data_IF_923633187500
#
_entry.id   IF_923633187500
#
_cell.length_a   1.000
_cell.length_b   1.000
_cell.length_c   1.000
_cell.angle_alpha   90.00
_cell.angle_beta   90.00
_cell.angle_gamma   90.00
#
_symmetry.space_group_name_H-M   'P 1'
#
loop_
_entity.id
_entity.type
_entity.pdbx_description
1 polymer ?
#
# COMPACT_ATOMS: atom_id res chain seq x y z
N UNK A 1 43.52 -54.98 -17.68
CA UNK A 1 43.96 -54.25 -16.45
C UNK A 1 42.95 -53.64 -15.90
N UNK A 2 41.33 -53.64 -15.94
CA UNK A 2 40.69 -54.70 -14.70
C UNK A 2 41.16 -53.78 -13.49
N UNK A 3 40.08 -53.20 -12.99
CA UNK A 3 39.58 -53.26 -11.45
C UNK A 3 38.59 -53.02 -11.23
N UNK A 4 37.56 -53.41 -11.26
CA UNK A 4 36.15 -53.16 -10.69
C UNK A 4 35.74 -53.10 -9.46
N UNK A 5 34.64 -52.33 -9.40
CA UNK A 5 33.64 -51.79 -8.17
C UNK A 5 33.64 -52.25 -6.79
N UNK A 6 33.05 -51.70 -5.75
CA UNK A 6 31.74 -51.87 -5.69
C UNK A 6 30.77 -50.77 -5.17
N UNK A 7 29.77 -50.63 -5.71
CA UNK A 7 28.17 -50.27 -5.02
C UNK A 7 27.67 -50.78 -3.84
N UNK A 8 27.15 -49.98 -3.34
CA UNK A 8 26.39 -50.27 -1.85
C UNK A 8 24.68 -49.60 -1.86
N UNK A 9 24.03 -50.53 -1.84
CA UNK A 9 22.53 -50.34 -2.03
C UNK A 9 22.26 -49.86 -0.21
N UNK A 10 21.41 -49.01 0.03
CA UNK A 10 20.06 -49.03 1.11
C UNK A 10 18.87 -48.55 0.57
N UNK A 11 17.42 -48.95 0.46
CA UNK A 11 16.79 -48.51 0.63
C UNK A 11 15.85 -47.79 1.64
N UNK A 12 14.69 -46.98 1.20
CA UNK A 12 14.45 -46.45 1.86
C UNK A 12 13.33 -46.16 3.10
N UNK A 13 13.38 -45.08 3.68
CA UNK A 13 12.70 -45.03 5.15
C UNK A 13 11.39 -44.34 5.24
N UNK A 14 10.00 -44.58 4.90
CA UNK A 14 8.96 -43.41 4.96
C UNK A 14 9.15 -42.89 6.27
N UNK A 15 9.12 -41.39 6.35
CA UNK A 15 7.80 -40.96 7.35
C UNK A 15 7.30 -39.41 7.08
N UNK A 16 5.86 -39.14 7.03
CA UNK A 16 5.83 -37.96 6.44
C UNK A 16 5.79 -36.52 7.62
N UNK A 17 6.03 -36.09 7.37
CA UNK A 17 5.73 -34.48 8.24
C UNK A 17 4.90 -33.35 7.36
N UNK A 18 3.88 -33.15 7.09
CA UNK A 18 3.52 -31.88 6.47
C UNK A 18 3.95 -30.48 7.05
N UNK A 19 4.72 -29.96 6.20
CA UNK A 19 5.02 -28.09 7.15
C UNK A 19 3.78 -27.45 7.86
N UNK A 20 4.28 -27.23 8.98
CA UNK A 20 3.39 -26.19 9.53
C UNK A 20 3.41 -24.76 9.21
N UNK A 21 2.48 -23.89 8.77
CA UNK A 21 2.16 -22.41 8.65
C UNK A 21 2.39 -22.08 10.05
N UNK A 22 3.34 -21.61 10.25
CA UNK A 22 3.39 -20.00 11.27
C UNK A 22 3.58 -19.48 10.88
N UNK A 23 2.23 -18.95 10.49
CA UNK A 23 1.85 -17.11 10.57
C UNK A 23 2.71 -16.22 11.50
N UNK A 24 3.51 -15.57 11.05
CA UNK A 24 4.47 -14.44 11.96
C UNK A 24 3.59 -13.60 12.27
N UNK A 25 3.23 -13.28 13.60
CA UNK A 25 2.83 -11.69 13.77
C UNK A 25 3.81 -10.50 13.97
N UNK A 26 3.73 -9.68 12.64
CA UNK A 26 3.88 -9.05 12.31
C UNK A 26 4.16 -7.29 13.71
N UNK A 27 5.29 -7.37 14.93
CA UNK A 27 4.94 -6.03 15.46
C UNK A 27 5.91 -4.93 15.15
N UNK A 28 5.45 -3.94 14.67
CA UNK A 28 6.10 -2.61 14.30
C UNK A 28 6.03 -1.76 15.36
N UNK A 29 7.86 -1.67 16.01
CA UNK A 29 8.25 -0.77 16.88
C UNK A 29 8.60 0.50 15.69
N UNK A 30 7.27 1.64 16.08
CA UNK A 30 7.74 3.22 15.61
C UNK A 30 8.31 3.79 17.36
N UNK A 31 9.29 4.35 17.07
CA UNK A 31 10.02 4.81 18.00
C UNK A 31 10.15 6.49 17.14
N UNK A 32 9.89 7.57 17.92
CA UNK A 32 9.44 8.80 17.61
C UNK A 32 10.63 8.97 18.61
N UNK A 33 11.74 10.11 17.60
CA UNK A 33 12.40 11.25 18.98
C UNK A 33 12.14 12.25 17.60
N UNK A 34 11.79 13.57 18.04
CA UNK A 34 11.60 15.22 17.40
C UNK A 34 12.51 15.96 17.79
N UNK A 35 13.68 16.02 17.18
CA UNK A 35 14.54 17.46 17.06
C UNK A 35 14.57 18.61 15.84
N UNK A 36 13.82 19.67 15.96
CA UNK A 36 14.35 20.22 14.73
C UNK A 36 15.36 20.49 14.50
N UNK A 37 15.87 20.91 13.30
CA UNK A 37 17.14 21.89 12.74
C UNK A 37 16.67 22.75 11.48
N UNK A 38 17.27 24.05 11.99
CA UNK A 38 16.78 25.15 10.93
C UNK A 38 17.48 25.52 9.77
N UNK A 39 18.37 24.46 8.99
CA UNK A 39 19.64 25.02 8.11
C UNK A 39 19.04 23.66 6.83
N UNK A 40 18.18 23.93 5.81
CA UNK A 40 18.11 22.29 5.29
C UNK A 40 17.77 23.03 3.50
N UNK A 41 18.36 22.71 2.95
CA UNK A 41 17.60 23.47 1.69
C UNK A 41 16.62 22.55 1.22
N UNK A 42 15.84 23.53 0.59
CA UNK A 42 14.25 23.66 0.26
C UNK A 42 13.86 23.02 -1.20
N UNK A 43 13.50 22.29 -1.59
CA UNK A 43 12.71 22.10 -2.53
C UNK A 43 11.60 22.63 -2.90
N UNK A 44 11.44 23.20 -4.60
CA UNK A 44 10.57 24.10 -4.73
C UNK A 44 8.80 23.96 -4.96
N UNK A 45 8.27 24.08 -3.98
CA UNK A 45 6.91 23.80 -3.82
C UNK A 45 7.23 24.98 -2.50
N UNK A 46 6.19 26.27 -2.99
CA UNK A 46 6.77 27.77 -2.14
C UNK A 46 6.50 27.08 -0.69
N UNK A 47 8.12 27.94 -0.05
CA UNK A 47 8.12 27.55 1.38
C UNK A 47 6.80 28.42 2.25
N UNK A 48 6.00 27.27 2.85
CA UNK A 48 5.27 27.79 4.22
C UNK A 48 4.99 26.63 5.41
N UNK A 49 5.54 27.30 6.28
CA UNK A 49 5.55 26.63 7.41
C UNK A 49 4.63 26.07 7.51
N UNK A 50 4.39 24.42 7.79
CA UNK A 50 3.09 23.94 8.55
C UNK A 50 3.05 24.35 9.62
N UNK A 51 1.72 24.87 10.35
CA UNK A 51 1.78 24.59 11.47
C UNK A 51 2.04 23.53 12.35
N UNK A 52 2.60 23.72 13.59
CA UNK A 52 2.67 22.19 14.82
C UNK A 52 1.60 21.44 14.87
N UNK A 53 1.52 20.57 13.85
CA UNK A 53 0.21 19.06 14.36
C UNK A 53 0.22 19.16 15.81
N UNK A 54 -0.61 19.43 16.91
CA UNK A 54 -0.60 18.98 18.07
C UNK A 54 -0.81 17.14 17.60
N UNK A 55 -0.22 16.58 17.90
CA UNK A 55 -0.27 15.44 18.30
C UNK A 55 -0.71 14.58 18.69
N UNK A 56 -2.32 15.03 18.87
CA UNK A 56 -3.21 13.88 19.70
C UNK A 56 -3.20 12.62 19.18
N UNK A 57 -2.10 11.43 20.05
CA UNK A 57 -1.85 10.23 20.07
C UNK A 57 -2.86 9.00 19.75
N UNK A 58 -2.28 8.96 18.51
CA UNK A 58 -3.49 7.58 17.31
C UNK A 58 -2.84 6.56 19.06
N UNK A 59 -3.79 6.33 19.82
CA UNK A 59 -3.92 4.86 20.54
C UNK A 59 -4.81 3.70 19.61
N UNK A 60 -3.70 3.03 19.27
CA UNK A 60 -3.64 1.39 19.05
C UNK A 60 -4.89 1.42 19.27
N UNK A 61 -5.80 1.01 18.34
CA UNK A 61 -7.18 0.54 18.12
C UNK A 61 -6.83 -0.56 17.89
N UNK A 62 -6.65 -1.65 18.50
CA UNK A 62 -6.76 -2.99 18.50
C UNK A 62 -8.19 -3.82 17.51
N UNK A 63 -8.13 -4.14 16.64
CA UNK A 63 -9.01 -5.30 16.24
C UNK A 63 -9.77 -6.02 17.26
N UNK A 64 -10.91 -6.37 17.19
CA UNK A 64 -11.00 -7.38 18.73
C UNK A 64 -11.55 -8.56 17.50
N UNK A 65 -11.18 -9.72 17.48
CA UNK A 65 -11.39 -11.29 17.54
C UNK A 65 -10.17 -11.74 17.18
N UNK A 66 -9.74 -12.69 18.52
CA UNK A 66 -9.58 -14.23 18.72
C UNK A 66 -9.33 -14.11 20.13
N UNK A 67 -10.17 -15.19 20.30
CA UNK A 67 -10.49 -15.27 22.30
C UNK A 67 -9.36 -16.58 21.88
N UNK A 68 -8.29 -16.55 22.89
CA UNK A 68 -7.22 -17.49 23.05
C UNK A 68 -8.57 -18.27 24.17
N UNK A 69 -8.37 -19.89 23.43
CA UNK A 69 -9.15 -20.81 24.85
C UNK A 69 -7.43 -21.39 25.51
N UNK A 70 -7.69 -21.29 26.74
CA UNK A 70 -6.34 -21.62 27.89
C UNK A 70 -7.31 -22.65 28.40
N UNK A 71 -6.62 -24.17 28.17
CA UNK A 71 -7.21 -25.49 28.79
C UNK A 71 -6.41 -25.77 30.14
N UNK A 72 -7.36 -25.52 31.05
CA UNK A 72 -6.38 -26.25 32.31
C UNK A 72 -7.96 -27.32 32.85
N UNK A 73 -7.43 -28.34 32.95
CA UNK A 73 -8.10 -29.74 33.16
C UNK A 73 -8.34 -29.86 34.65
N UNK A 74 -9.47 -30.18 35.30
CA UNK A 74 -9.53 -31.23 36.59
C UNK A 74 -11.14 -31.60 36.38
N UNK A 75 -11.24 -32.51 37.14
CA UNK A 75 -12.52 -33.69 36.83
C UNK A 75 -13.36 -33.84 37.88
N UNK A 76 -14.39 -34.10 37.96
CA UNK A 76 -15.44 -34.86 38.61
C UNK A 76 -16.65 -34.80 38.78
N UNK A 77 -17.49 -35.81 38.39
CA UNK A 77 -18.77 -36.72 38.77
C UNK A 77 -20.08 -36.16 38.81
N UNK A 78 -20.73 -36.89 37.62
CA UNK A 78 -21.84 -37.32 37.11
C UNK A 78 -22.73 -37.75 38.44
N UNK A 79 -24.61 -37.97 38.42
CA UNK A 79 -25.09 -37.93 37.20
C UNK A 79 -26.49 -37.31 38.37
N UNK A 80 -27.46 -37.47 36.64
CA UNK A 80 -28.88 -37.74 37.15
C UNK A 80 -29.99 -37.02 37.43
N UNK A 81 -30.83 -36.27 36.60
CA UNK A 81 -32.32 -36.42 37.22
C UNK A 81 -33.29 -35.35 36.36
N UNK A 82 -34.25 -35.44 35.24
CA UNK A 82 -35.32 -35.42 35.56
C UNK A 82 -35.81 -34.31 34.97
N UNK A 83 -36.67 -34.82 33.42
CA UNK A 83 -37.43 -34.18 32.54
C UNK A 83 -38.36 -33.40 33.07
N UNK A 84 -38.40 -31.89 32.96
CA UNK A 84 -39.38 -31.27 32.67
C UNK A 84 -39.83 -30.34 31.44
N UNK A 85 -40.62 -30.37 31.32
CA UNK A 85 -41.26 -29.35 30.09
C UNK A 85 -42.18 -28.12 30.78
N UNK A 86 -41.83 -27.52 30.08
CA UNK A 86 -42.37 -25.88 30.28
C UNK A 86 -43.28 -25.96 29.20
N UNK A 87 -44.55 -25.53 30.07
CA UNK A 87 -46.01 -24.64 29.65
C UNK A 87 -45.63 -23.78 28.85
N UNK A 88 -46.46 -23.77 27.80
CA UNK A 88 -46.85 -22.72 27.11
C UNK A 88 -47.79 -21.79 27.96
N UNK A 89 -46.98 -20.46 27.84
CA UNK A 89 -47.61 -19.17 28.39
C UNK A 89 -46.90 -17.70 28.48
N UNK A 90 -46.08 -17.37 27.25
CA UNK A 90 -45.66 -16.09 28.01
C UNK A 90 -45.08 -15.37 26.75
N UNK A 91 -46.48 -14.73 25.67
CA UNK A 91 -46.04 -13.75 25.03
C UNK A 91 -45.90 -12.41 25.68
N UNK A 92 -44.65 -12.05 25.86
CA UNK A 92 -44.03 -10.96 26.15
C UNK A 92 -43.39 -10.29 25.05
N UNK A 93 -43.86 -9.42 24.25
CA UNK A 93 -43.39 -8.19 23.36
C UNK A 93 -42.07 -7.86 24.37
N UNK A 94 -41.27 -7.98 23.33
CA UNK A 94 -39.72 -6.66 23.17
C UNK A 94 -40.15 -6.29 21.70
N UNK A 95 -41.04 -5.31 21.45
CA UNK A 95 -41.02 -4.78 20.65
C UNK A 95 -40.08 -3.59 21.29
N UNK A 96 -38.71 -3.94 20.77
CA UNK A 96 -37.81 -2.61 20.95
C UNK A 96 -37.87 -2.06 19.37
N UNK A 97 -38.61 -1.08 19.99
CA UNK A 97 -38.41 0.32 18.87
C UNK A 97 -37.49 0.43 17.53
N UNK A 98 -37.45 0.06 16.65
CA UNK A 98 -36.80 0.29 15.86
C UNK A 98 -36.90 2.24 15.19
N UNK A 99 -36.75 2.82 16.67
CA UNK A 99 -36.86 4.41 15.85
C UNK A 99 -36.01 4.85 16.99
N UNK A 100 -34.82 5.44 15.61
CA UNK A 100 -33.85 6.26 15.49
C UNK A 100 -32.26 5.59 15.34
N UNK A 101 -32.49 4.85 13.96
CA UNK A 101 -31.03 4.56 13.64
C UNK A 101 -30.73 5.99 12.59
N UNK A 102 -29.98 6.69 13.39
CA UNK A 102 -30.10 7.81 12.80
C UNK A 102 -29.36 8.10 11.44
N UNK A 103 -30.19 8.43 10.61
CA UNK A 103 -29.55 9.02 9.04
C UNK A 103 -28.82 8.61 8.78
N UNK A 104 -27.82 8.00 7.78
CA UNK A 104 -26.43 8.24 7.47
C UNK A 104 -25.79 9.32 7.04
N UNK A 105 -24.99 10.18 7.78
CA UNK A 105 -24.69 11.37 7.45
C UNK A 105 -24.38 11.74 6.26
N UNK A 106 -24.85 12.88 5.27
CA UNK A 106 -25.04 13.00 3.79
C UNK A 106 -23.91 13.96 3.89
N UNK A 107 -22.49 13.23 2.96
CA UNK A 107 -21.13 14.02 2.58
C UNK A 107 -21.20 14.30 1.19
N UNK A 108 -20.57 15.71 0.83
CA UNK A 108 -20.64 15.87 -0.73
C UNK A 108 -19.96 14.70 -1.29
N UNK A 109 -20.04 15.02 -2.60
CA UNK A 109 -19.65 14.14 -3.49
C UNK A 109 -18.57 14.64 -4.25
N UNK A 110 -18.48 15.71 -4.60
CA UNK A 110 -17.32 16.38 -5.40
C UNK A 110 -16.51 17.40 -4.43
N UNK A 111 -15.55 17.79 -4.72
CA UNK A 111 -14.48 19.04 -4.61
C UNK A 111 -15.48 19.71 -4.16
N UNK A 112 -15.98 20.73 -4.95
CA UNK A 112 -16.70 21.86 -5.50
C UNK A 112 -17.97 22.05 -4.32
N UNK A 113 -18.34 20.68 -4.22
CA UNK A 113 -19.34 21.03 -3.07
C UNK A 113 -19.00 20.44 -1.63
N UNK A 114 -17.63 20.16 -1.57
CA UNK A 114 -17.02 20.55 -0.46
C UNK A 114 -16.40 22.07 -0.08
N UNK A 115 -16.85 22.64 -1.64
CA UNK A 115 -15.92 24.05 -0.87
C UNK A 115 -14.61 23.75 -1.26
N UNK A 116 -13.70 23.11 -1.86
CA UNK A 116 -12.57 22.87 -2.38
C UNK A 116 -12.41 22.81 -4.03
N UNK A 117 -10.97 23.34 -4.08
CA UNK A 117 -10.66 22.76 -5.46
C UNK A 117 -9.13 22.80 -5.52
N UNK A 118 -8.12 21.73 -6.53
CA UNK A 118 -7.14 22.23 -6.68
C UNK A 118 -6.83 23.29 -7.27
N UNK A 119 -5.57 24.36 -7.42
CA UNK A 119 -5.13 25.07 -7.72
C UNK A 119 -4.13 24.70 -9.15
N UNK A 120 -3.60 25.72 -9.91
CA UNK A 120 -2.93 25.25 -11.07
C UNK A 120 -1.52 24.86 -10.09
N UNK A 121 -1.27 25.26 -8.78
CA UNK A 121 0.24 24.19 -8.10
C UNK A 121 -0.35 23.09 -7.68
N UNK A 122 -1.07 22.59 -8.02
CA UNK A 122 -2.04 21.10 -7.79
C UNK A 122 -2.15 21.33 -5.89
N UNK A 123 -2.37 22.56 -5.54
CA UNK A 123 -2.70 22.36 -3.70
C UNK A 123 -3.92 22.30 -4.05
N UNK A 124 -4.64 21.82 -2.60
CA UNK A 124 -6.20 21.89 -2.29
C UNK A 124 -6.12 22.95 -1.43
N UNK A 125 -7.31 23.75 -2.70
CA UNK A 125 -7.44 25.62 -1.76
C UNK A 125 -9.38 25.65 -1.80
N UNK A 126 -9.33 26.38 -0.65
CA UNK A 126 -10.74 26.84 -0.88
C UNK A 126 -11.50 27.69 -1.78
N UNK A 127 -12.78 27.39 -2.16
CA UNK A 127 -12.97 28.16 -3.46
C UNK A 127 -13.62 29.50 -3.02
N UNK A 128 -13.29 30.86 -2.77
CA UNK A 128 -13.57 32.08 -2.46
C UNK A 128 -14.66 32.56 -3.32
N UNK A 129 -14.74 31.80 -4.59
CA UNK A 129 -16.13 32.69 -5.63
C UNK A 129 -16.74 31.32 -6.14
N UNK A 130 -17.77 30.99 -5.99
CA UNK A 130 -18.55 29.46 -6.32
C UNK A 130 -18.86 30.08 -7.86
N UNK A 131 -18.73 31.03 -8.48
CA UNK A 131 -19.32 31.52 -9.75
C UNK A 131 -18.27 31.04 -10.84
N UNK A 132 -16.95 31.72 -9.83
CA UNK A 132 -16.37 31.00 -11.16
C UNK A 132 -14.80 30.00 -10.52
N UNK A 133 -15.13 29.38 -9.92
CA UNK A 133 -14.00 28.44 -9.30
C UNK A 133 -12.95 28.71 -8.71
N UNK A 134 -12.97 30.25 -8.16
CA UNK A 134 -11.72 31.25 -8.10
C UNK A 134 -10.84 30.40 -6.56
N UNK A 135 -9.74 29.89 -6.39
CA UNK A 135 -9.38 29.54 -5.16
C UNK A 135 -8.88 30.34 -4.09
N UNK A 136 -8.61 30.85 -3.04
CA UNK A 136 -8.39 31.13 -2.24
C UNK A 136 -7.17 30.63 -1.36
N UNK A 137 -6.15 31.31 -0.52
CA UNK A 137 -5.12 30.81 -0.08
C UNK A 137 -5.25 29.34 1.22
N UNK A 138 -6.42 29.33 1.61
CA UNK A 138 -6.99 28.86 2.69
C UNK A 138 -6.66 27.32 2.45
N UNK A 139 -5.97 26.62 2.67
CA UNK A 139 -5.98 25.16 2.88
C UNK A 139 -7.13 24.13 3.52
N UNK A 140 -7.40 22.75 3.46
CA UNK A 140 -8.34 22.01 3.72
C UNK A 140 -8.57 22.19 5.53
N UNK A 141 -9.82 22.18 6.02
CA UNK A 141 -9.96 22.40 6.97
C UNK A 141 -10.46 21.28 8.01
N UNK A 142 -9.89 20.57 8.74
CA UNK A 142 -10.67 19.70 9.25
C UNK A 142 -11.32 19.76 10.29
N UNK A 143 -11.18 20.52 11.43
CA UNK A 143 -12.20 21.02 12.06
C UNK A 143 -13.19 21.85 12.52
N UNK A 144 -13.99 21.51 11.75
CA UNK A 144 -15.50 22.20 11.36
C UNK A 144 -16.46 21.94 12.29
N UNK A 145 -16.53 20.89 13.31
CA UNK A 145 -17.45 20.83 13.79
C UNK A 145 -16.84 20.29 15.33
N UNK A 146 -17.48 20.74 16.81
CA UNK A 146 -16.92 19.98 18.21
C UNK A 146 -17.02 18.62 17.94
N UNK A 147 -17.35 17.79 16.91
CA UNK A 147 -17.74 16.61 16.83
C UNK A 147 -16.55 15.61 16.74
N UNK A 148 -15.91 15.33 17.01
CA UNK A 148 -14.66 14.80 16.12
C UNK A 148 -14.75 13.43 15.21
N UNK A 149 -16.15 12.91 15.51
CA UNK A 149 -16.81 11.63 14.66
C UNK A 149 -17.08 12.74 13.57
N UNK A 150 -17.79 13.76 13.75
CA UNK A 150 -18.51 13.90 12.18
C UNK A 150 -16.66 14.67 11.59
N UNK A 151 -15.56 15.71 11.72
CA UNK A 151 -15.00 16.00 11.36
C UNK A 151 -13.95 14.73 10.33
N UNK A 152 -13.89 13.77 11.18
CA UNK A 152 -13.41 12.17 10.27
C UNK A 152 -14.06 11.40 9.84
N UNK A 153 -15.07 11.48 9.74
CA UNK A 153 -16.19 10.78 8.91
C UNK A 153 -15.98 11.57 7.71
N UNK A 154 -16.08 12.93 7.82
CA UNK A 154 -16.15 14.52 6.94
C UNK A 154 -15.10 14.16 5.74
N UNK A 155 -13.69 13.95 6.30
CA UNK A 155 -12.02 13.72 6.45
C UNK A 155 -12.32 12.21 5.48
N UNK A 156 -12.90 11.17 5.33
CA UNK A 156 -12.67 10.13 5.07
C UNK A 156 -14.06 10.40 3.79
N UNK A 157 -14.95 10.79 3.92
CA UNK A 157 -15.76 11.05 2.34
C UNK A 157 -14.72 12.10 1.55
N UNK A 158 -14.03 13.22 2.10
CA UNK A 158 -13.39 13.96 1.06
C UNK A 158 -12.56 13.12 0.39
N UNK A 159 -11.65 11.75 1.47
CA UNK A 159 -10.72 10.80 0.75
C UNK A 159 -11.20 10.16 -0.33
N UNK A 160 -12.16 9.79 -0.33
CA UNK A 160 -13.24 8.96 -1.41
C UNK A 160 -13.32 9.45 -2.72
N UNK A 161 -13.63 11.10 -2.82
CA UNK A 161 -13.44 12.07 -3.70
C UNK A 161 -11.95 12.46 -4.31
N UNK A 162 -10.99 12.35 -3.86
CA UNK A 162 -10.03 12.39 -4.03
C UNK A 162 -9.44 11.48 -4.84
N UNK A 163 -9.85 10.19 -4.33
CA UNK A 163 -9.28 8.82 -5.21
C UNK A 163 -10.05 8.51 -6.33
N UNK A 164 -11.24 9.30 -7.00
CA UNK A 164 -11.91 9.55 -7.92
C UNK A 164 -11.16 10.95 -8.76
N UNK A 165 -10.84 11.46 -7.92
CA UNK A 165 -9.72 12.90 -9.02
C UNK A 165 -8.24 12.31 -9.19
N UNK A 166 -8.18 11.54 -8.64
CA UNK A 166 -6.45 11.05 -9.38
C UNK A 166 -6.73 10.07 -9.93
N UNK A 167 -8.10 8.91 -9.60
CA UNK A 167 -8.13 8.38 -11.18
C UNK A 167 -8.48 9.11 -12.44
N UNK A 168 -9.18 10.08 -12.59
CA UNK A 168 -9.26 10.89 -13.37
C UNK A 168 -8.26 11.89 -14.60
N UNK A 169 -7.32 11.93 -13.47
CA UNK A 169 -5.74 12.46 -13.61
C UNK A 169 -4.90 11.40 -13.83
N UNK A 170 -4.88 9.88 -14.10
CA UNK A 170 -4.49 8.94 -14.38
C UNK A 170 -5.06 8.70 -15.67
N UNK A 171 -6.16 8.74 -15.97
CA UNK A 171 -6.98 8.33 -16.88
C UNK A 171 -6.72 9.85 -18.17
N UNK A 172 -6.34 10.94 -17.71
CA UNK A 172 -6.09 12.01 -18.49
C UNK A 172 -4.56 12.13 -19.24
N UNK A 173 -4.02 11.51 -18.26
CA UNK A 173 -1.99 11.06 -18.48
C UNK A 173 -1.81 9.74 -19.62
N UNK A 174 -3.17 9.32 -19.61
CA UNK A 174 -3.49 8.06 -21.09
C UNK A 174 -3.36 6.71 -20.02
N UNK A 175 -3.03 6.35 -18.87
CA UNK A 175 -3.66 5.07 -18.57
C UNK A 175 -5.16 4.49 -18.68
N UNK A 176 -5.25 3.54 -18.64
CA UNK A 176 -6.63 2.73 -18.33
C UNK A 176 -6.45 1.47 -17.23
N UNK A 177 -7.48 1.54 -17.01
CA UNK A 177 -7.99 0.49 -15.41
C UNK A 177 -8.19 -0.80 -16.78
N UNK A 178 -7.81 -2.02 -15.61
CA UNK A 178 -7.70 -3.19 -16.20
C UNK A 178 -8.65 -3.94 -14.97
N UNK A 179 -8.96 -4.94 -15.18
CA UNK A 179 -9.99 -5.80 -13.81
C UNK A 179 -9.18 -6.50 -13.30
N UNK A 180 -8.90 -6.57 -11.82
CA UNK A 180 -8.39 -7.59 -10.55
C UNK A 180 -9.76 -8.28 -10.12
N UNK A 181 -10.38 -9.39 -10.43
CA UNK A 181 -9.10 -10.42 -11.11
C UNK A 181 -9.42 -10.46 -12.32
N UNK A 182 -8.39 -11.04 -13.19
CA UNK A 182 -8.25 -10.72 -15.03
C UNK A 182 -9.02 -11.40 -15.25
N UNK A 183 -9.84 -12.23 -15.00
CA UNK A 183 -10.88 -12.89 -15.51
C UNK A 183 -12.12 -12.39 -14.87
N UNK A 184 -12.45 -11.20 -13.95
CA UNK A 184 -13.78 -11.01 -13.53
C UNK A 184 -14.51 -10.98 -14.51
N UNK A 185 -15.98 -11.35 -14.20
CA UNK A 185 -17.53 -11.37 -14.76
C UNK A 185 -17.72 -10.33 -14.06
N UNK A 186 -18.72 -9.60 -15.06
CA UNK A 186 -19.69 -8.47 -14.56
C UNK A 186 -20.22 -8.62 -13.35
N UNK A 187 -20.90 -9.92 -12.46
CA UNK A 187 -21.48 -9.72 -11.57
C UNK A 187 -20.63 -10.26 -10.78
N UNK A 188 -19.24 -10.41 -10.49
CA UNK A 188 -18.26 -10.38 -9.19
C UNK A 188 -17.84 -9.33 -9.41
N UNK A 189 -17.24 -9.39 -7.58
CA UNK A 189 -16.69 -8.35 -7.10
C UNK A 189 -15.81 -7.75 -7.58
N UNK A 190 -15.24 -7.07 -8.19
CA UNK A 190 -13.89 -6.38 -8.56
C UNK A 190 -13.20 -5.25 -8.47
N UNK A 191 -11.86 -5.29 -8.64
CA UNK A 191 -11.05 -3.85 -8.46
C UNK A 191 -10.60 -3.87 -9.76
N UNK A 192 -9.44 -3.10 -9.94
CA UNK A 192 -8.82 -2.42 -10.69
C UNK A 192 -7.00 -2.37 -10.74
N UNK A 193 -6.16 -2.27 -11.56
CA UNK A 193 -5.13 -2.01 -11.80
C UNK A 193 -4.68 -0.42 -13.06
N UNK A 194 -4.39 0.25 -13.26
CA UNK A 194 -4.09 1.04 -13.85
C UNK A 194 -2.80 0.97 -14.61
N UNK A 195 -3.20 1.21 -15.92
CA UNK A 195 -1.77 0.63 -16.88
C UNK A 195 -1.57 1.51 -18.25
N UNK A 196 -0.41 1.76 -18.90
CA UNK A 196 -0.36 2.48 -20.23
C UNK A 196 -1.49 1.15 -21.28
N UNK A 197 -2.14 1.81 -22.49
CA UNK A 197 -2.89 0.91 -22.66
C UNK A 197 -2.35 0.30 -23.57
N UNK A 198 -1.42 -0.33 -24.33
CA UNK A 198 -0.48 -0.97 -24.84
C UNK A 198 0.59 -1.65 -24.00
N UNK A 199 0.58 -1.87 -22.76
CA UNK A 199 1.91 -3.22 -22.06
C UNK A 199 1.24 -4.07 -22.28
N UNK A 200 0.04 -4.76 -22.57
CA UNK A 200 -0.13 -5.98 -22.78
C UNK A 200 -0.13 -6.81 -24.29
N UNK A 201 0.63 -5.42 -24.88
CA UNK A 201 0.68 -5.50 -26.48
C UNK A 201 2.05 -5.26 -26.72
N UNK A 202 2.71 -4.63 -25.61
CA UNK A 202 4.09 -4.69 -26.13
C UNK A 202 4.91 -5.38 -26.44
N UNK A 203 6.00 -5.33 -27.84
CA UNK A 203 6.87 -6.03 -28.05
C UNK A 203 7.80 -5.86 -26.95
N UNK A 204 9.26 -6.41 -27.10
CA UNK A 204 10.35 -6.73 -25.76
C UNK A 204 11.21 -5.22 -25.83
N UNK A 205 10.87 -4.10 -26.30
CA UNK A 205 11.12 -3.33 -26.56
C UNK A 205 11.16 -1.62 -25.67
N UNK A 206 9.94 -2.49 -24.87
CA UNK A 206 9.50 -1.45 -24.04
C UNK A 206 9.93 -1.88 -22.27
N UNK A 207 10.37 -1.19 -21.27
CA UNK A 207 10.56 -1.67 -20.03
C UNK A 207 9.29 -1.66 -19.18
N UNK A 208 8.48 -1.60 -18.24
CA UNK A 208 7.55 -1.37 -17.13
C UNK A 208 8.20 -0.93 -16.18
N UNK A 209 7.94 0.23 -15.79
CA UNK A 209 7.51 0.08 -14.54
C UNK A 209 6.14 0.14 -13.77
N UNK A 210 6.62 -0.56 -12.27
CA UNK A 210 5.31 -1.19 -12.18
C UNK A 210 4.98 0.05 -10.45
N UNK A 211 4.29 1.06 -10.26
CA UNK A 211 3.98 1.63 -8.91
C UNK A 211 3.24 1.05 -7.98
N UNK A 212 3.98 0.68 -6.57
CA UNK A 212 2.93 -0.18 -5.41
C UNK A 212 3.17 0.73 -4.33
N UNK A 213 1.83 1.14 -3.62
CA UNK A 213 1.59 2.19 -2.82
C UNK A 213 1.79 1.47 -1.47
N UNK A 214 1.74 2.28 -0.46
CA UNK A 214 1.34 1.89 1.37
C UNK A 214 0.12 1.39 1.69
N UNK A 215 0.34 0.72 2.60
CA UNK A 215 -0.83 0.25 3.20
C UNK A 215 -2.09 1.82 3.93
N UNK A 216 -3.02 0.94 4.52
CA UNK A 216 -4.24 2.39 4.92
C UNK A 216 -4.81 2.52 3.97
N UNK A 217 -5.29 3.93 3.98
CA UNK A 217 -6.39 4.60 2.95
C UNK A 217 -6.55 4.78 1.94
N UNK A 218 -4.69 4.73 1.18
CA UNK A 218 -4.40 5.13 -0.16
C UNK A 218 -5.07 4.05 -1.13
N UNK A 219 -5.44 4.49 -2.42
CA UNK A 219 -5.49 4.39 -3.63
C UNK A 219 -4.68 4.01 -5.01
N UNK A 220 -5.04 3.05 -5.66
CA UNK A 220 -3.97 3.36 -7.10
C UNK A 220 -3.86 5.05 -7.27
N UNK A 221 -2.20 4.87 -7.79
CA UNK A 221 -2.24 6.56 -8.00
C UNK A 221 -1.54 7.76 -6.71
N UNK A 222 -1.71 7.13 -5.44
CA UNK A 222 -1.38 7.56 -4.11
C UNK A 222 -0.17 7.04 -3.56
N UNK A 223 0.55 8.08 -3.57
CA UNK A 223 1.68 7.92 -2.13
C UNK A 223 1.38 8.31 -0.78
N UNK A 224 0.45 9.45 -0.53
CA UNK A 224 0.12 9.83 0.70
C UNK A 224 -0.90 10.79 0.88
N UNK A 225 -2.32 10.22 1.15
CA UNK A 225 -3.71 11.36 0.99
C UNK A 225 -3.44 12.36 1.42
N UNK A 226 -2.70 12.70 3.28
CA UNK A 226 -2.68 13.41 3.50
C UNK A 226 -1.78 14.56 3.16
N UNK A 227 -0.80 14.33 2.23
CA UNK A 227 0.30 14.68 1.43
C UNK A 227 -0.63 15.70 -0.06
N UNK A 228 -1.73 15.26 -0.12
CA UNK A 228 -2.33 15.17 -1.53
C UNK A 228 -3.70 16.46 -0.81
N UNK A 229 -4.39 16.13 0.09
CA UNK A 229 -4.83 16.96 0.80
C UNK A 229 -4.09 18.20 1.59
N UNK A 230 -2.96 18.37 1.92
CA UNK A 230 -2.71 19.51 2.87
C UNK A 230 -1.32 19.72 2.04
N UNK A 231 -0.98 19.85 1.01
CA UNK A 231 0.23 19.79 0.54
C UNK A 231 -0.22 20.39 -0.82
N UNK A 232 0.26 19.34 -1.99
CA UNK A 232 -0.14 19.19 -3.38
C UNK A 232 -0.21 17.68 -3.91
N UNK A 233 -0.68 17.96 -5.10
CA UNK A 233 -0.71 16.82 -6.07
C UNK A 233 0.51 15.66 -6.63
N UNK A 234 1.27 16.83 -6.54
CA UNK A 234 2.89 16.10 -7.17
C UNK A 234 3.61 15.49 -5.71
N UNK A 235 3.36 16.01 -4.27
CA UNK A 235 3.98 15.38 -3.14
C UNK A 235 3.37 14.47 -3.06
N UNK A 236 2.05 13.87 -3.01
CA UNK A 236 0.96 12.53 -2.44
C UNK A 236 1.10 12.03 -3.44
N UNK A 237 1.16 12.33 -4.76
CA UNK A 237 0.45 11.48 -5.90
C UNK A 237 1.40 10.54 -6.51
N UNK A 238 1.30 9.26 -7.68
CA UNK A 238 2.34 8.77 -8.50
C UNK A 238 2.58 9.43 -9.53
N UNK A 239 1.73 10.44 -9.85
CA UNK A 239 1.54 11.20 -11.03
C UNK A 239 2.80 11.62 -11.71
N UNK A 240 3.57 12.37 -10.83
CA UNK A 240 4.93 12.24 -11.14
C UNK A 240 6.24 11.49 -11.80
N UNK A 241 5.69 10.36 -10.72
CA UNK A 241 6.46 8.69 -11.51
C UNK A 241 5.55 8.46 -12.58
N UNK A 242 4.34 8.38 -13.05
CA UNK A 242 4.28 7.93 -13.84
C UNK A 242 4.27 8.89 -15.62
N UNK A 243 4.93 9.95 -15.30
CA UNK A 243 4.91 11.27 -15.94
C UNK A 243 6.06 10.70 -16.77
N UNK A 244 7.20 10.62 -15.54
CA UNK A 244 8.69 10.50 -16.01
C UNK A 244 8.55 9.50 -16.78
N UNK A 245 8.24 8.30 -16.23
CA UNK A 245 8.27 7.05 -17.04
C UNK A 245 8.02 6.85 -18.17
N UNK A 246 6.97 7.17 -18.49
CA UNK A 246 6.64 7.82 -20.04
C UNK A 246 7.35 8.38 -20.86
N UNK A 247 7.66 9.31 -20.49
CA UNK A 247 8.80 10.17 -20.82
C UNK A 247 9.89 9.80 -20.90
N UNK A 248 10.41 8.42 -20.63
CA UNK A 248 11.82 8.46 -20.59
C UNK A 248 11.31 6.23 -21.25
N UNK A 249 10.00 6.33 -21.89
CA UNK A 249 9.36 5.60 -22.83
C UNK A 249 9.28 3.73 -21.93
N UNK A 250 9.05 3.93 -20.94
CA UNK A 250 8.24 2.82 -20.11
C UNK A 250 6.86 2.51 -20.26
N UNK A 251 6.21 1.40 -20.17
CA UNK A 251 4.78 0.89 -19.31
C UNK A 251 5.24 1.46 -18.61
N UNK A 252 4.10 1.25 -17.99
CA UNK A 252 3.43 1.73 -16.42
C UNK A 252 2.62 0.58 -16.36
N UNK A 253 2.25 0.54 -14.90
CA UNK A 253 1.30 -0.69 -14.31
C UNK A 253 1.37 0.13 -12.56
N UNK A 254 0.31 0.62 -12.33
CA UNK A 254 0.21 0.89 -11.07
C UNK A 254 -0.88 0.34 -10.23
N UNK A 255 -0.48 -0.83 -9.38
CA UNK A 255 -1.25 -1.32 -8.21
C UNK A 255 -2.24 -0.57 -7.52
N UNK A 256 -3.63 -1.38 -7.17
CA UNK A 256 -4.74 -0.80 -6.06
C UNK A 256 -4.85 -1.93 -5.10
N UNK A 257 -3.20 -1.74 -3.99
CA UNK A 257 -3.39 -3.00 -3.24
C UNK A 257 -4.50 -2.87 -2.09
N UNK A 258 -4.53 -1.82 -1.48
CA UNK A 258 -5.41 -1.73 -0.60
C UNK A 258 -7.11 -1.25 -1.00
N UNK A 259 -7.54 -2.42 -1.90
CA UNK A 259 -8.74 -2.01 -2.83
C UNK A 259 -9.26 -3.94 -2.43
N UNK A 260 -9.91 -4.06 -1.60
CA UNK A 260 -9.95 -5.61 -1.46
C UNK A 260 -11.13 -5.95 -1.06
N UNK A 261 -12.21 -5.22 -0.82
CA UNK A 261 -13.48 -5.66 -0.61
C UNK A 261 -14.94 -4.84 -1.28
N UNK A 262 -15.95 -5.47 -1.63
CA UNK A 262 -17.10 -4.79 -2.05
C UNK A 262 -18.20 -5.25 -0.86
N UNK A 263 -18.79 -6.28 -1.30
CA UNK A 263 -20.14 -6.81 -0.44
C UNK A 263 -18.97 -7.90 0.32
N UNK A 264 -18.39 -8.88 -0.28
CA UNK A 264 -17.30 -10.07 0.10
C UNK A 264 -15.93 -9.46 -0.57
N UNK A 265 -15.00 -10.60 0.10
CA UNK A 265 -13.26 -10.38 -0.34
C UNK A 265 -13.37 -10.40 -1.99
N UNK A 266 -12.59 -9.62 -2.52
CA UNK A 266 -12.43 -9.91 -4.08
C UNK A 266 -11.11 -10.92 -4.37
N UNK A 267 -11.64 -11.99 -5.14
CA UNK A 267 -10.88 -13.26 -5.70
C UNK A 267 -9.93 -12.25 -6.54
N UNK A 268 -8.05 -12.75 -5.95
CA UNK A 268 -7.09 -12.37 -6.69
C UNK A 268 -6.63 -10.61 -5.64
N UNK A 269 -7.56 -9.87 -4.74
CA UNK A 269 -7.09 -8.88 -4.36
C UNK A 269 -7.84 -8.88 -3.05
N UNK A 270 -7.64 -9.77 -1.97
CA UNK A 270 -8.37 -10.06 -0.71
C UNK A 270 -7.38 -9.77 0.10
N UNK A 271 -6.21 -9.05 0.37
CA UNK A 271 -4.98 -8.21 1.08
C UNK A 271 -4.17 -7.89 -0.35
N UNK A 272 -3.25 -6.98 0.38
CA UNK A 272 -2.43 -6.36 -0.28
C UNK A 272 -1.31 -7.99 -0.88
N UNK A 273 -0.71 -8.22 -0.63
CA UNK A 273 0.13 -9.22 -0.92
C UNK A 273 -0.60 -10.24 -2.32
N UNK A 274 -2.09 -10.82 -1.77
CA UNK A 274 -2.37 -11.26 -2.99
C UNK A 274 -2.73 -10.70 -4.08
N UNK A 275 -3.07 -9.20 -3.92
CA UNK A 275 -3.67 -7.95 -5.45
C UNK A 275 -2.13 -8.36 -6.33
N UNK A 276 -1.29 -7.83 -5.62
CA UNK A 276 0.29 -7.88 -6.07
C UNK A 276 0.87 -8.76 -6.47
N UNK A 277 0.75 -10.51 -5.92
CA UNK A 277 0.69 -11.36 -6.55
C UNK A 277 0.07 -11.96 -8.26
N UNK A 278 -1.58 -11.81 -7.81
CA UNK A 278 -2.32 -12.02 -8.84
C UNK A 278 -2.01 -10.73 -10.09
N UNK A 279 -1.38 -10.25 -9.92
CA UNK A 279 -1.30 -8.92 -11.13
C UNK A 279 0.12 -9.10 -11.32
N UNK A 280 0.76 -9.21 -10.99
CA UNK A 280 2.21 -10.09 -10.96
C UNK A 280 1.65 -11.44 -12.34
N UNK A 281 1.24 -12.66 -12.18
CA UNK A 281 1.01 -13.78 -12.92
C UNK A 281 0.00 -13.35 -13.82
N UNK A 282 -1.12 -12.34 -13.78
CA UNK A 282 -1.92 -12.25 -15.12
C UNK A 282 -1.25 -11.65 -15.78
N UNK A 283 -0.61 -10.02 -15.33
CA UNK A 283 -0.27 -9.16 -16.02
C UNK A 283 1.01 -8.97 -16.63
N UNK A 284 2.18 -9.47 -15.97
CA UNK A 284 3.18 -8.98 -15.70
C UNK A 284 4.07 -10.59 -16.42
N UNK A 285 4.20 -11.53 -15.77
CA UNK A 285 4.51 -12.89 -15.96
C UNK A 285 4.19 -13.20 -17.60
N UNK A 286 3.12 -13.30 -17.99
CA UNK A 286 2.59 -13.65 -19.44
C UNK A 286 3.84 -12.73 -20.49
N UNK A 287 3.64 -11.39 -20.61
CA UNK A 287 4.80 -10.62 -21.85
C UNK A 287 6.10 -11.30 -21.62
N UNK A 288 6.49 -12.08 -22.64
CA UNK A 288 7.89 -12.58 -22.19
C UNK A 288 8.52 -11.68 -21.85
N UNK A 289 8.75 -10.42 -22.71
CA UNK A 289 9.95 -9.84 -22.97
C UNK A 289 10.10 -8.28 -22.31
N UNK A 290 9.24 -7.53 -21.63
CA UNK A 290 9.26 -6.62 -20.57
C UNK A 290 10.38 -6.67 -19.40
N UNK A 291 11.36 -6.01 -19.37
CA UNK A 291 12.47 -6.29 -18.23
C UNK A 291 11.55 -5.06 -16.77
N UNK A 292 11.61 -4.91 -15.93
CA UNK A 292 10.88 -4.22 -15.15
C UNK A 292 11.41 -3.60 -14.03
N UNK A 293 11.26 -2.78 -13.67
CA UNK A 293 11.56 -1.72 -12.24
C UNK A 293 10.43 -1.59 -11.57
N UNK A 294 10.58 -1.75 -10.24
CA UNK A 294 9.48 -1.20 -9.18
C UNK A 294 9.82 -0.93 -8.54
N UNK A 295 8.94 0.53 -8.35
CA UNK A 295 8.86 1.47 -7.07
C UNK A 295 8.15 1.10 -6.13
N UNK A 296 8.25 0.76 -4.56
CA UNK A 296 7.29 0.48 -4.30
C UNK A 296 7.02 1.51 -2.24
N UNK A 297 6.51 1.94 -2.15
CA UNK A 297 6.60 2.80 -0.61
C UNK A 297 6.01 1.78 0.30
N UNK A 298 6.88 1.98 1.16
CA UNK A 298 5.98 1.43 3.42
C UNK A 298 6.12 0.32 2.48
N UNK A 299 4.27 -0.17 3.07
CA UNK A 299 4.17 -1.49 2.51
C UNK A 299 3.93 -2.39 1.68
N UNK A 300 4.27 -1.53 0.41
CA UNK A 300 4.40 -2.00 -0.88
C UNK A 300 5.74 -2.44 -1.19
N UNK A 301 6.91 -2.34 -0.29
CA UNK A 301 7.72 -3.14 -0.10
C UNK A 301 7.74 -4.72 0.42
N UNK A 302 6.96 -4.97 1.27
CA UNK A 302 6.53 -5.90 1.85
C UNK A 302 5.93 -6.56 0.53
N UNK A 303 4.90 -6.15 -0.04
CA UNK A 303 4.30 -6.92 -1.48
C UNK A 303 5.53 -7.29 -2.62
N UNK A 304 6.40 -6.55 -2.41
CA UNK A 304 7.34 -6.57 -2.89
C UNK A 304 8.36 -7.63 -3.13
N UNK A 305 9.15 -7.77 -1.31
CA UNK A 305 9.47 -8.64 -1.07
C UNK A 305 8.90 -10.14 -0.88
N UNK A 306 7.69 -10.05 -1.37
CA UNK A 306 6.95 -11.78 -0.94
C UNK A 306 6.50 -12.25 -2.30
N UNK A 307 6.76 -11.14 -3.20
CA UNK A 307 6.32 -11.46 -4.37
C UNK A 307 8.06 -11.88 -5.03
N UNK A 308 8.80 -10.99 -5.17
CA UNK A 308 10.29 -11.55 -4.92
C UNK A 308 10.67 -13.01 -4.54
N UNK A 309 9.95 -13.32 -3.23
CA UNK A 309 10.14 -15.03 -2.98
C UNK A 309 9.20 -15.71 -3.65
N UNK A 310 8.51 -15.48 -3.44
CA UNK A 310 7.38 -16.39 -4.19
C UNK A 310 7.13 -16.95 -5.31
N UNK A 311 7.76 -15.84 -6.57
CA UNK A 311 8.08 -15.66 -7.79
C UNK A 311 9.47 -15.60 -8.21
N UNK A 312 10.29 -16.27 -7.32
CA UNK A 312 11.99 -15.93 -7.63
C UNK A 312 12.52 -15.85 -8.72
N UNK A 313 12.51 -17.11 -9.87
CA UNK A 313 13.01 -17.35 -11.20
C UNK A 313 12.31 -16.11 -12.06
N UNK A 314 11.00 -16.25 -12.30
CA UNK A 314 10.49 -14.64 -13.10
C UNK A 314 10.84 -13.52 -12.41
N UNK A 315 10.91 -13.33 -11.33
CA UNK A 315 11.62 -12.07 -10.93
C UNK A 315 12.93 -11.76 -11.07
N UNK A 316 14.00 -13.13 -10.64
CA UNK A 316 14.99 -12.30 -10.73
C UNK A 316 15.85 -12.54 -12.80
N UNK A 317 14.35 -13.02 -13.35
CA UNK A 317 14.75 -12.60 -15.13
C UNK A 317 14.10 -11.53 -15.66
N UNK A 318 13.48 -10.83 -14.85
CA UNK A 318 12.76 -9.79 -15.25
C UNK A 318 12.70 -8.32 -14.48
N UNK A 319 13.28 -8.52 -13.68
CA UNK A 319 13.39 -7.22 -12.55
C UNK A 319 14.91 -6.95 -12.38
N UNK A 320 14.82 -6.07 -13.06
CA UNK A 320 16.66 -5.13 -13.34
C UNK A 320 16.68 -4.19 -11.99
N UNK A 321 15.72 -3.28 -11.57
CA UNK A 321 15.66 -2.67 -10.40
C UNK A 321 14.43 -2.07 -9.39
N UNK A 322 15.07 -2.11 -8.10
CA UNK A 322 13.87 -2.48 -7.04
C UNK A 322 14.02 -0.59 -6.38
N UNK A 323 12.82 0.31 -6.28
CA UNK A 323 13.61 1.23 -5.70
C UNK A 323 12.45 1.35 -4.51
N UNK A 324 12.95 1.08 -3.43
CA UNK A 324 11.91 1.05 -1.92
C UNK A 324 11.88 2.86 -1.41
N UNK A 325 10.61 3.35 -1.06
CA UNK A 325 10.81 4.42 -0.06
C UNK A 325 9.93 3.99 0.97
N UNK A 326 11.01 4.56 2.11
CA UNK A 326 10.53 4.11 3.34
C UNK A 326 10.21 3.23 3.81
N UNK A 327 10.25 1.24 2.57
CA UNK A 327 9.96 0.33 2.95
C UNK A 327 9.75 -0.70 4.19
N UNK A 328 8.74 -0.78 4.79
CA UNK A 328 8.71 -1.64 5.91
C UNK A 328 8.81 -3.33 5.93
N UNK A 329 10.00 -3.67 5.09
CA UNK A 329 9.98 -4.99 4.55
C UNK A 329 11.24 -5.82 5.75
N UNK A 330 10.43 -6.76 6.10
CA UNK A 330 11.71 -7.22 7.02
C UNK A 330 13.25 -7.73 6.19
N UNK A 331 13.93 -7.91 7.40
CA UNK A 331 15.55 -8.53 6.51
C UNK A 331 15.23 -9.76 5.29
N UNK A 332 16.20 -9.06 4.40
CA UNK A 332 16.14 -10.15 3.06
C UNK A 332 17.43 -10.73 3.28
N UNK A 333 17.21 -12.29 4.29
CA UNK A 333 18.19 -13.06 3.85
C UNK A 333 18.02 -13.98 3.38
N UNK A 334 19.12 -14.76 3.01
CA UNK A 334 19.40 -15.96 2.41
C UNK A 334 19.51 -15.91 0.61
N UNK A 335 19.51 -16.67 -0.05
CA UNK A 335 19.44 -16.94 -1.25
C UNK A 335 18.04 -16.31 -2.13
N UNK A 336 17.08 -16.69 -1.59
CA UNK A 336 16.21 -16.33 -1.95
C UNK A 336 15.87 -14.71 -2.25
N UNK A 337 16.28 -13.96 -1.74
CA UNK A 337 16.37 -12.48 -1.85
C UNK A 337 17.82 -12.00 -2.20
N UNK A 338 18.37 -12.89 -2.73
CA UNK A 338 20.48 -12.43 -3.43
C UNK A 338 19.51 -11.42 -4.67
N UNK A 339 18.66 -11.87 -5.16
CA UNK A 339 18.75 -11.20 -6.87
C UNK A 339 17.84 -9.53 -5.98
N UNK A 340 17.17 -9.74 -5.59
CA UNK A 340 16.35 -8.87 -5.03
C UNK A 340 17.02 -7.58 -3.96
N UNK A 341 18.12 -7.98 -3.38
CA UNK A 341 19.02 -7.47 -2.38
C UNK A 341 20.36 -6.48 -3.70
N UNK A 342 20.68 -6.90 -4.74
CA UNK A 342 21.37 -7.31 -5.85
C UNK A 342 20.65 -5.91 -7.13
N UNK A 343 19.73 -5.79 -7.02
CA UNK A 343 18.90 -5.30 -7.70
C UNK A 343 18.04 -4.01 -6.54
N UNK A 344 18.05 -3.93 -5.44
CA UNK A 344 17.64 -3.22 -4.61
C UNK A 344 17.76 -2.06 -4.14
N UNK A 345 17.32 -0.87 -3.87
CA UNK A 345 17.67 0.71 -2.78
C UNK A 345 16.73 1.28 -2.07
N UNK A 346 16.85 1.29 -0.58
CA UNK A 346 16.22 1.47 0.26
C UNK A 346 16.29 2.63 0.66
N UNK A 347 15.35 4.34 0.03
CA UNK A 347 15.29 5.60 0.10
C UNK A 347 14.43 5.67 1.76
N UNK A 348 15.06 5.44 2.79
CA UNK A 348 14.58 5.67 4.11
C UNK A 348 14.30 7.42 4.89
N UNK A 349 13.20 7.76 5.58
CA UNK A 349 13.02 8.71 6.20
C UNK A 349 14.24 8.74 7.07
N UNK A 350 14.87 10.31 7.01
CA UNK A 350 16.07 10.35 7.90
C UNK A 350 16.77 11.55 8.12
N UNK A 351 17.21 12.20 8.50
CA UNK A 351 18.17 13.65 8.78
C UNK A 351 19.14 13.56 8.18
N UNK A 352 20.14 12.88 7.23
CA UNK A 352 21.13 12.72 6.92
C UNK A 352 21.08 13.69 5.35
N UNK A 353 21.62 13.52 4.51
CA UNK A 353 21.46 14.32 3.47
C UNK A 353 20.97 13.37 2.03
N UNK A 354 20.24 13.87 1.33
CA UNK A 354 19.59 12.60 0.24
C UNK A 354 20.61 11.68 -0.39
N UNK A 355 20.64 10.86 -0.59
CA UNK A 355 21.38 9.39 -1.02
C UNK A 355 22.87 9.23 -0.10
N UNK A 356 23.02 10.05 0.97
CA UNK A 356 23.86 9.58 2.20
C UNK A 356 23.77 7.82 2.48
N UNK A 357 24.44 7.01 3.14
CA UNK A 357 23.94 6.24 3.51
C UNK A 357 23.77 6.11 5.00
N UNK A 358 22.47 5.52 5.35
CA UNK A 358 22.12 5.34 6.96
C UNK A 358 23.29 4.78 7.55
N UNK A 359 23.95 5.38 8.33
CA UNK A 359 24.79 4.48 9.44
C UNK A 359 23.52 3.37 10.43
N UNK A 360 23.97 2.10 11.19
CA UNK A 360 23.56 1.40 11.43
C UNK A 360 22.21 0.53 11.35
N UNK A 361 21.94 0.82 10.36
CA UNK A 361 20.76 0.19 9.27
C UNK A 361 21.54 -0.96 8.77
N UNK A 362 20.97 -2.34 8.61
CA UNK A 362 22.04 -3.40 8.52
C UNK A 362 23.00 -3.63 6.97
N UNK A 363 24.15 -3.70 7.16
CA UNK A 363 24.51 -4.53 5.34
C UNK A 363 24.62 -5.39 5.13
N UNK A 364 23.60 -6.08 5.97
CA UNK A 364 23.45 -7.75 5.27
C UNK A 364 22.36 -7.70 4.70
N UNK A 365 21.52 -6.75 4.02
CA UNK A 365 20.12 -6.54 3.54
C UNK A 365 20.64 -5.94 1.76
N UNK A 366 19.90 -4.49 1.78
CA UNK A 366 20.14 -4.00 0.64
C UNK A 366 20.85 -2.28 0.78
N UNK A 367 21.57 -2.32 -0.33
CA UNK A 367 21.68 -1.08 0.26
C UNK A 367 20.35 0.54 0.82
N UNK A 368 20.99 0.86 1.84
CA UNK A 368 19.60 1.98 2.82
C UNK A 368 20.69 3.05 2.41
N UNK A 369 19.75 4.25 2.26
CA UNK A 369 20.07 5.44 1.92
C UNK A 369 19.28 6.81 2.70
N UNK A 370 19.66 7.61 2.64
CA UNK A 370 18.44 9.17 3.20
C UNK A 370 17.86 9.14 1.73
N UNK A 371 16.30 9.48 2.17
CA UNK A 371 15.47 9.77 1.20
C UNK A 371 15.33 11.31 1.38
N UNK A 372 16.53 12.25 2.01
CA UNK A 372 16.51 13.73 2.33
C UNK A 372 15.67 14.31 2.66
N UNK A 373 14.50 13.55 3.84
CA UNK A 373 13.75 14.37 4.32
C UNK A 373 12.88 13.01 5.48
N UNK A 374 12.56 13.67 6.84
CA UNK A 374 12.46 12.94 7.85
C UNK A 374 11.28 12.44 8.06
N UNK A 375 10.26 12.96 6.98
CA UNK A 375 8.62 12.25 6.97
C UNK A 375 8.59 11.44 6.16
N UNK A 376 8.01 10.05 7.12
CA UNK A 376 7.37 8.91 6.17
C UNK A 376 6.88 9.02 5.17
N UNK A 377 5.86 10.06 5.05
CA UNK A 377 4.98 10.24 3.30
C UNK A 377 5.69 11.12 2.54
N UNK A 378 6.51 11.82 2.89
CA UNK A 378 7.92 12.37 1.70
C UNK A 378 8.37 11.85 0.97
N UNK A 379 9.23 10.52 1.49
CA UNK A 379 10.19 9.58 0.60
C UNK A 379 9.73 9.66 -0.33
N UNK A 380 8.81 9.10 -1.18
CA UNK A 380 8.63 8.96 -2.61
C UNK A 380 8.89 10.33 -3.16
N UNK A 381 8.55 11.28 -2.71
CA UNK A 381 8.54 12.50 -3.23
C UNK A 381 10.18 13.11 -2.84
N UNK A 382 10.78 13.18 -1.92
CA UNK A 382 11.92 14.28 -1.50
C UNK A 382 13.03 12.99 -2.11
N UNK A 383 12.89 11.89 -2.69
CA UNK A 383 13.67 10.63 -3.18
C UNK A 383 13.71 10.75 -5.09
N UNK A 384 12.59 11.45 -5.40
CA UNK A 384 12.18 11.14 -7.01
C UNK A 384 13.53 11.44 -8.06
N UNK A 385 14.13 11.98 -7.93
CA UNK A 385 14.85 12.55 -9.16
C UNK A 385 15.71 10.91 -8.92
N UNK A 386 16.51 10.71 -7.86
CA UNK A 386 17.44 9.78 -7.22
C UNK A 386 16.86 8.23 -7.48
N UNK A 387 16.29 8.20 -7.48
CA UNK A 387 15.33 6.99 -7.95
C UNK A 387 14.74 6.36 -9.44
N UNK A 388 14.88 8.00 -10.37
CA UNK A 388 15.19 7.63 -11.45
C UNK A 388 16.00 7.53 -12.19
N UNK A 389 17.36 8.33 -11.56
CA UNK A 389 18.64 8.27 -11.13
C UNK A 389 19.30 6.46 -11.58
N UNK A 390 18.94 5.71 -10.13
CA UNK A 390 18.94 4.77 -10.37
C UNK A 390 18.17 3.64 -10.69
N UNK A 391 17.40 3.56 -11.35
CA UNK A 391 16.63 2.93 -12.04
C UNK A 391 17.17 3.20 -13.51
N UNK A 392 17.70 4.10 -14.10
CA UNK A 392 17.98 3.83 -15.07
C UNK A 392 19.77 3.88 -15.19
N UNK A 393 20.55 3.96 -14.35
CA UNK A 393 21.68 3.25 -13.90
C UNK A 393 21.76 1.62 -13.87
N UNK A 394 20.66 1.11 -13.43
CA UNK A 394 20.08 0.02 -13.36
C UNK A 394 19.74 -0.81 -14.86
N UNK A 395 19.05 0.12 -15.69
CA UNK A 395 18.73 -0.47 -17.23
C UNK A 395 20.23 -0.46 -17.94
N UNK A 396 21.46 0.08 -17.76
CA UNK A 396 22.27 0.27 -18.43
C UNK A 396 22.80 -1.44 -18.55
#
# INVERSE_FOLDING_TARGET
MDQTLPVDHCQPGNDGDAPNSNSASYCVLMTSNDQSDPTRPQVPCTDKSLPPVQNNGFRNQRFPGQAATDKKSNPNFAPAGQTQTPNSNEKSQSWISMKNIPEPEKFPSTLEEFGYKFNEDGALKKIIDKKTGKTGTENFEFNVSKDQRFNQNRYEALGKVVDEHVYKLMEEAGLKKFPVPFDAKESEPQTFVFATPDFLKTSADKNLLILIHGSGVVRAGQWARRLIINDCLDSGTQLPYIKKAMELGYNVLVLNTNDNKRETLIRGSKNPVEHALHVWDNYVAKPKSAKVAIVAHSFGGVCTSILAQERREEFAEKVFAVAFTDSVHDILRGEDFKHLRNVGRNWCASNVPLDEIIEGMSSSDMTTVSAGHTVHEWTSYAAFESVFKYIEEKRA
#
